data_IF_471602300934
#
_entry.id   IF_471602300934
#
_cell.length_a   1.000
_cell.length_b   1.000
_cell.length_c   1.000
_cell.angle_alpha   90.00
_cell.angle_beta   90.00
_cell.angle_gamma   90.00
#
_symmetry.space_group_name_H-M   'P 1'
#
loop_
_entity.id
_entity.type
_entity.pdbx_description
1 polymer ?
#
# COMPACT_ATOMS: atom_id res chain seq x y z
N UNK A 1 -4.42 -10.67 6.88
CA UNK A 1 -3.52 -10.86 5.65
C UNK A 1 -2.27 -11.98 5.55
N UNK A 2 -2.10 -13.34 5.04
CA UNK A 2 -1.94 -14.32 5.32
C UNK A 2 -0.98 -14.92 4.11
N UNK A 3 0.04 -15.69 3.76
CA UNK A 3 0.62 -16.13 2.59
C UNK A 3 -0.23 -17.21 2.24
N UNK A 4 -1.72 -17.37 2.92
CA UNK A 4 -2.00 -18.63 2.15
C UNK A 4 -3.06 -17.41 1.26
N UNK A 5 -3.70 -16.62 1.67
CA UNK A 5 -4.78 -15.68 0.84
C UNK A 5 -4.01 -15.56 -0.08
N UNK A 6 -2.69 -14.87 -0.24
CA UNK A 6 -2.21 -14.79 -1.45
C UNK A 6 -1.66 -15.78 -2.21
N UNK A 7 -1.39 -16.71 -1.84
CA UNK A 7 -1.26 -17.93 -2.84
C UNK A 7 -2.71 -18.18 -3.36
N UNK A 8 -3.65 -18.10 -2.57
CA UNK A 8 -5.10 -18.43 -3.44
C UNK A 8 -5.21 -17.56 -4.48
N UNK A 9 -4.94 -16.24 -4.27
CA UNK A 9 -5.43 -15.10 -5.39
C UNK A 9 -4.17 -14.96 -6.59
N UNK A 10 -3.12 -15.53 -6.39
CA UNK A 10 -1.84 -15.55 -7.01
C UNK A 10 -1.15 -16.43 -7.50
N UNK A 11 -1.79 -17.72 -7.15
CA UNK A 11 -1.23 -19.12 -7.11
C UNK A 11 0.18 -18.89 -7.12
N UNK A 12 1.05 -18.99 -6.57
CA UNK A 12 2.40 -18.27 -6.67
C UNK A 12 2.92 -18.11 -4.92
N UNK A 13 4.07 -19.40 -4.29
CA UNK A 13 4.31 -19.60 -3.10
C UNK A 13 5.06 -18.93 -2.78
N UNK A 14 5.64 -18.21 -3.58
CA UNK A 14 6.97 -17.67 -3.54
C UNK A 14 6.99 -16.10 -3.23
N UNK A 15 6.59 -15.44 -1.77
CA UNK A 15 6.57 -13.88 -1.95
C UNK A 15 7.40 -12.83 -2.29
N UNK A 16 8.38 -13.14 -2.75
CA UNK A 16 9.38 -12.50 -2.91
C UNK A 16 9.36 -12.24 -4.42
N UNK A 17 8.41 -13.23 -5.04
CA UNK A 17 8.73 -13.19 -6.76
C UNK A 17 7.80 -12.63 -7.15
N UNK A 18 6.56 -12.60 -6.28
CA UNK A 18 4.90 -11.68 -6.69
C UNK A 18 5.43 -10.16 -7.43
N UNK A 19 5.09 -9.76 -8.39
CA UNK A 19 5.26 -8.61 -9.03
C UNK A 19 3.86 -7.57 -8.92
N UNK A 20 2.69 -8.13 -8.91
CA UNK A 20 1.02 -7.34 -8.55
C UNK A 20 0.13 -7.98 -7.73
N UNK A 21 -0.02 -7.82 -6.81
CA UNK A 21 -1.32 -7.70 -5.54
C UNK A 21 -2.54 -7.74 -5.85
N UNK A 22 -3.00 -7.89 -6.17
CA UNK A 22 -4.78 -7.22 -5.72
C UNK A 22 -5.65 -8.48 -5.03
N UNK A 23 -6.03 -7.43 -3.58
CA UNK A 23 -6.66 -8.02 -2.41
C UNK A 23 -7.99 -6.98 -2.00
N UNK A 24 -8.57 -6.23 -3.31
CA UNK A 24 -9.54 -5.65 -2.95
C UNK A 24 -10.53 -6.27 -2.00
N UNK A 25 -10.67 -5.41 -0.81
CA UNK A 25 -12.51 -6.26 -0.41
C UNK A 25 -12.60 -6.88 0.49
N UNK A 26 -10.86 -7.26 0.79
CA UNK A 26 -10.90 -9.01 2.01
C UNK A 26 -10.72 -8.23 3.34
N UNK A 27 -11.44 -7.33 3.96
CA UNK A 27 -11.25 -7.14 5.24
C UNK A 27 -10.35 -7.01 6.14
N UNK A 28 -9.19 -6.56 5.50
CA UNK A 28 -7.74 -6.67 5.90
C UNK A 28 -7.28 -5.58 6.83
N UNK A 29 -6.28 -6.10 7.99
CA UNK A 29 -6.51 -4.84 8.85
C UNK A 29 -4.57 -4.68 9.27
N UNK A 30 -4.60 -6.35 9.10
CA UNK A 30 -2.79 -6.05 9.06
C UNK A 30 -2.15 -6.91 7.83
N UNK A 31 -1.27 -6.02 7.54
CA UNK A 31 -0.54 -6.43 6.31
C UNK A 31 0.70 -6.42 6.09
N UNK A 32 1.05 -6.75 7.07
CA UNK A 32 2.70 -7.00 7.58
C UNK A 32 3.46 -7.95 6.78
N UNK A 33 3.06 -8.80 6.32
CA UNK A 33 3.25 -9.90 5.44
C UNK A 33 3.55 -9.07 3.80
N UNK A 34 3.35 -7.76 3.90
CA UNK A 34 3.95 -7.09 2.42
C UNK A 34 5.32 -6.76 3.03
N UNK A 35 5.71 -6.32 3.94
CA UNK A 35 6.88 -6.11 4.11
C UNK A 35 8.19 -7.21 3.56
N UNK A 36 7.68 -8.26 3.23
CA UNK A 36 8.55 -9.41 2.90
C UNK A 36 8.70 -9.46 1.04
N UNK A 37 7.45 -8.99 0.67
CA UNK A 37 7.61 -9.02 -0.63
C UNK A 37 8.18 -7.67 -1.39
N UNK A 38 9.13 -7.57 -1.35
CA UNK A 38 10.05 -6.56 -2.24
C UNK A 38 10.05 -7.01 -3.95
N UNK A 39 9.03 -7.69 -4.43
CA UNK A 39 9.53 -7.55 -5.87
C UNK A 39 7.93 -6.67 -6.62
N UNK A 40 7.48 -6.54 -5.47
CA UNK A 40 5.86 -5.86 -5.91
C UNK A 40 5.82 -4.70 -6.45
N UNK A 41 5.85 -4.30 -7.81
CA UNK A 41 5.28 -3.10 -8.63
C UNK A 41 4.04 -2.70 -8.43
N UNK A 42 2.70 -3.46 -8.57
CA UNK A 42 1.31 -2.44 -7.93
C UNK A 42 1.47 -3.61 -7.20
N UNK A 43 0.52 -2.98 -6.29
CA UNK A 43 -0.68 -3.27 -4.79
C UNK A 43 -1.57 -2.51 -4.91
N UNK A 44 -2.82 -3.31 -4.62
CA UNK A 44 -4.15 -2.84 -4.31
C UNK A 44 -4.39 -3.50 -3.19
N UNK A 45 -4.80 -2.85 -2.16
CA UNK A 45 -5.32 -3.03 -1.22
C UNK A 45 -6.85 -2.16 -0.93
N UNK A 46 -7.41 -1.67 -1.89
CA UNK A 46 -8.44 -1.13 -1.41
C UNK A 46 -9.70 -1.39 -1.11
N UNK A 47 -10.92 -0.67 -0.37
CA UNK A 47 -11.15 -1.41 0.45
C UNK A 47 -11.15 -2.21 1.44
N UNK A 48 -10.48 -2.54 2.35
CA UNK A 48 -10.04 -2.68 3.22
C UNK A 48 -9.89 -2.07 4.89
N UNK A 49 -9.17 -2.13 5.66
CA UNK A 49 -9.43 -1.77 6.86
C UNK A 49 -8.32 -1.24 6.95
N UNK A 50 -6.82 -1.23 6.93
CA UNK A 50 -5.29 -1.12 6.91
C UNK A 50 -5.62 0.20 7.38
N UNK A 51 -4.93 0.54 8.99
CA UNK A 51 -4.46 1.89 9.22
C UNK A 51 -3.53 2.20 9.33
N UNK A 52 -2.29 1.68 8.56
CA UNK A 52 -0.79 2.02 8.52
C UNK A 52 -0.34 2.09 7.09
N UNK A 53 0.65 2.74 7.12
CA UNK A 53 1.37 2.45 5.49
C UNK A 53 2.61 1.63 5.80
N UNK A 54 3.03 1.85 7.20
CA UNK A 54 4.41 1.54 7.52
C UNK A 54 5.04 0.30 6.98
N UNK A 55 4.10 -0.95 6.46
CA UNK A 55 4.87 -2.00 5.99
C UNK A 55 5.20 -1.97 4.77
N UNK A 56 4.44 -0.62 4.04
CA UNK A 56 4.64 -0.78 1.98
C UNK A 56 5.99 0.03 2.46
N UNK A 57 6.62 0.34 3.33
CA UNK A 57 7.91 1.12 2.67
C UNK A 57 9.30 0.38 2.45
N UNK A 58 9.24 -1.10 2.41
CA UNK A 58 10.23 -2.05 2.07
C UNK A 58 9.95 -2.33 0.86
N UNK A 59 8.68 -1.91 0.19
CA UNK A 59 8.62 -2.60 -1.20
C UNK A 59 8.94 -1.52 -2.11
N UNK A 60 10.49 -1.49 -2.59
CA UNK A 60 11.35 -0.83 -2.81
C UNK A 60 11.12 -0.46 -4.63
N UNK A 61 10.10 -1.51 -5.21
CA UNK A 61 10.14 -1.93 -6.76
C UNK A 61 8.74 -1.32 -6.79
N UNK A 62 7.98 -0.78 -5.94
CA UNK A 62 6.46 -0.21 -6.39
C UNK A 62 6.37 1.02 -6.90
N UNK A 63 6.14 0.95 -8.09
CA UNK A 63 5.15 2.05 -9.30
C UNK A 63 3.78 2.30 -8.75
N UNK A 64 2.99 1.38 -8.47
CA UNK A 64 1.63 1.75 -7.84
C UNK A 64 1.00 1.12 -6.96
N UNK A 65 0.39 1.98 -5.94
CA UNK A 65 -0.44 1.99 -4.97
C UNK A 65 -1.59 2.23 -4.60
N UNK A 66 -2.74 1.42 -4.16
CA UNK A 66 -3.71 1.53 -4.31
C UNK A 66 -4.78 0.70 -2.92
N UNK A 67 -5.07 2.15 -1.93
CA UNK A 67 -5.31 2.31 -1.09
C UNK A 67 -6.55 2.77 -0.37
N UNK A 68 -7.47 3.44 -1.36
CA UNK A 68 -8.35 3.63 -1.44
C UNK A 68 -9.51 3.14 -0.16
N UNK A 69 -9.99 3.83 0.27
CA UNK A 69 -11.04 3.26 1.58
C UNK A 69 -10.63 2.72 2.43
N UNK A 70 -9.33 2.68 3.06
CA UNK A 70 -9.07 2.12 4.55
C UNK A 70 -9.00 2.87 5.77
N UNK A 71 -8.55 2.80 6.73
CA UNK A 71 -8.36 3.48 7.98
C UNK A 71 -7.37 4.29 8.50
N UNK A 72 -6.36 4.99 7.30
CA UNK A 72 -5.35 5.57 7.14
C UNK A 72 -5.65 7.00 7.91
N UNK A 73 -4.91 7.26 9.00
CA UNK A 73 -5.56 8.82 9.30
C UNK A 73 -4.40 9.55 9.95
N UNK A 74 -2.75 9.37 9.14
CA UNK A 74 -1.87 10.13 9.35
C UNK A 74 -1.06 10.39 8.44
N UNK A 75 -1.40 12.07 8.23
CA UNK A 75 -0.69 12.54 6.89
C UNK A 75 0.88 12.22 7.05
N UNK A 76 1.73 12.09 8.00
CA UNK A 76 3.27 12.35 8.54
C UNK A 76 3.17 11.21 7.79
N UNK A 77 2.67 9.39 7.53
CA UNK A 77 2.89 8.32 7.58
C UNK A 77 3.09 8.69 5.57
N UNK A 78 3.06 9.59 5.34
CA UNK A 78 2.68 9.90 3.97
C UNK A 78 4.19 9.49 3.35
N UNK A 79 5.24 10.91 3.53
CA UNK A 79 6.57 11.52 2.72
C UNK A 79 7.77 10.37 4.26
N UNK A 80 6.60 9.89 5.12
CA UNK A 80 7.93 9.01 6.37
C UNK A 80 7.96 7.72 5.43
N UNK A 81 7.01 7.13 4.73
CA UNK A 81 6.80 5.65 4.40
C UNK A 81 6.85 5.23 2.83
N UNK A 82 6.15 6.47 2.02
CA UNK A 82 6.97 6.28 0.75
C UNK A 82 7.37 7.13 0.16
N UNK A 83 7.72 8.54 1.11
CA UNK A 83 9.25 9.25 0.65
C UNK A 83 9.96 8.23 -0.26
N UNK A 84 10.58 7.18 0.64
CA UNK A 84 12.09 6.12 0.05
C UNK A 84 11.74 5.35 -1.37
N UNK A 85 10.51 5.71 -1.86
CA UNK A 85 9.94 4.42 -3.07
C UNK A 85 10.17 5.06 -4.45
N UNK A 86 11.16 5.17 -4.58
CA UNK A 86 11.89 5.88 -6.26
C UNK A 86 10.86 5.93 -7.44
N UNK A 87 10.27 4.52 -7.29
CA UNK A 87 9.77 4.48 -8.16
C UNK A 87 7.98 4.70 -8.69
N UNK A 88 7.56 5.44 -7.11
CA UNK A 88 6.12 5.36 -7.40
C UNK A 88 5.44 6.12 -7.86
N UNK A 89 5.14 6.22 -8.85
CA UNK A 89 4.06 6.88 -9.64
C UNK A 89 2.57 7.25 -9.52
N UNK A 90 2.03 5.94 -8.99
CA UNK A 90 0.46 5.87 -8.96
C UNK A 90 0.09 5.94 -7.33
N UNK A 91 -0.73 6.61 -7.48
CA UNK A 91 -0.69 6.83 -5.17
C UNK A 91 -2.20 7.21 -5.22
N UNK A 92 -3.14 6.27 -4.80
CA UNK A 92 -4.62 6.38 -4.21
C UNK A 92 -4.82 6.28 -2.96
N UNK A 93 -5.25 7.90 -2.12
CA UNK A 93 -5.31 7.04 -0.85
C UNK A 93 -6.78 8.02 -0.25
N UNK A 94 -7.64 7.77 -1.30
CA UNK A 94 -9.26 8.52 -1.16
C UNK A 94 -9.47 7.59 -0.41
N UNK A 95 -10.91 8.57 0.16
CA UNK A 95 -11.38 7.97 1.13
C UNK A 95 -11.18 7.37 2.21
N UNK A 96 -10.13 7.68 2.65
CA UNK A 96 -9.22 7.47 4.25
C UNK A 96 -9.38 8.50 4.71
N UNK A 97 -9.32 8.44 6.35
CA UNK A 97 -9.54 9.76 6.97
C UNK A 97 -8.62 10.93 6.51
N UNK A 98 -7.27 10.68 6.50
CA UNK A 98 -6.17 11.24 6.13
C UNK A 98 -6.55 12.69 5.11
N UNK A 99 -7.21 11.98 3.83
CA UNK A 99 -7.64 12.53 2.93
C UNK A 99 -8.69 13.64 2.98
N UNK A 100 -9.52 13.62 4.54
CA UNK A 100 -10.09 14.83 4.29
C UNK A 100 -9.56 15.91 5.39
N UNK A 101 -7.78 15.67 5.65
CA UNK A 101 -7.35 17.03 5.97
C UNK A 101 -6.70 17.84 4.83
N UNK A 102 -6.93 19.03 5.22
CA UNK A 102 -6.80 20.58 4.25
C UNK A 102 -5.49 20.51 3.30
N UNK A 103 -4.11 19.87 3.72
CA UNK A 103 -2.89 19.42 3.61
C UNK A 103 -2.85 18.38 2.80
N UNK A 104 -3.96 17.33 2.57
CA UNK A 104 -4.05 16.23 2.42
C UNK A 104 -2.89 16.24 0.65
N UNK A 105 -3.94 16.77 -0.42
CA UNK A 105 -2.94 17.30 -1.61
C UNK A 105 -1.57 17.63 -1.45
N UNK A 106 -1.16 18.55 -0.51
CA UNK A 106 0.19 18.74 -1.11
C UNK A 106 1.29 17.54 -0.36
N UNK A 107 0.67 17.02 0.70
CA UNK A 107 1.42 15.70 1.17
C UNK A 107 1.60 14.43 -0.24
N UNK A 108 0.58 14.51 -0.26
CA UNK A 108 0.40 13.63 -1.58
C UNK A 108 1.75 13.98 -3.10
N UNK A 109 1.31 15.12 -3.11
CA UNK A 109 2.51 15.75 -4.30
C UNK A 109 3.89 15.05 -4.25
N UNK A 110 4.30 15.88 -2.67
CA UNK A 110 5.28 15.54 -2.34
C UNK A 110 5.69 14.50 -2.02
N UNK A 111 5.03 13.36 -2.21
CA UNK A 111 5.73 11.97 -1.89
C UNK A 111 6.07 11.14 -3.49
N UNK A 112 5.14 11.81 -4.37
CA UNK A 112 5.84 11.36 -5.82
C UNK A 112 7.04 11.73 -6.25
N UNK A 113 7.52 11.00 -7.16
CA UNK A 113 8.96 11.59 -7.21
C UNK A 113 8.74 12.33 -8.57
#
# INVERSE_FOLDING_TARGET
MTAELIHMKTKNNRLETIKSLNLWGNDLEDISIVSQMQSLEVLSLAVNKVSTLKDVQYCYNLKELYMRKNNLTSLAEIPRYLGGLSGLRKLSLSENPLAEHSKYRLFVVKALP
#
